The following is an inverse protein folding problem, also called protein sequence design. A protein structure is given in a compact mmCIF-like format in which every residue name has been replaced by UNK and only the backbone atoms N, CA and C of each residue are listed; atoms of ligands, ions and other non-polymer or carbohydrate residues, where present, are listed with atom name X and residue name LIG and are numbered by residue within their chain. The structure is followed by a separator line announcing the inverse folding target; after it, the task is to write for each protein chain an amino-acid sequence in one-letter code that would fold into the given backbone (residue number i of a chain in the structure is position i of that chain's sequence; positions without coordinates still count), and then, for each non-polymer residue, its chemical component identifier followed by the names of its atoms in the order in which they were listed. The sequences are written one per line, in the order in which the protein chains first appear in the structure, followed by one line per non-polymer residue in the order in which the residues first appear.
data_IF_192800004943
#
_entry.id   IF_192800004943
#
_cell.length_a   1.000
_cell.length_b   1.000
_cell.length_c   1.000
_cell.angle_alpha   90.00
_cell.angle_beta   90.00
_cell.angle_gamma   90.00
#
_symmetry.space_group_name_H-M   'P 1'
#
loop_
_entity.id
_entity.type
_entity.pdbx_description
1 polymer ?
#
# COMPACT_ATOMS: atom_id res chain seq x y z
N UNK A 1 17.38 68.31 -18.69
CA UNK A 1 17.15 66.70 -19.49
C UNK A 1 15.83 65.97 -18.69
N UNK A 2 14.77 65.20 -19.61
CA UNK A 2 14.18 64.57 -19.18
C UNK A 2 14.13 63.34 -17.99
N UNK A 3 12.76 63.17 -17.53
CA UNK A 3 12.36 61.84 -17.35
C UNK A 3 12.92 60.87 -16.83
N UNK A 4 12.17 60.42 -15.88
CA UNK A 4 11.68 59.01 -15.26
C UNK A 4 12.70 57.55 -15.26
N UNK A 5 12.86 57.26 -13.83
CA UNK A 5 11.92 57.07 -12.78
C UNK A 5 12.51 55.36 -12.23
N UNK A 6 11.57 55.31 -10.98
CA UNK A 6 11.28 53.89 -10.67
C UNK A 6 12.39 53.32 -9.38
N UNK A 7 11.19 53.68 -8.02
CA UNK A 7 11.56 52.80 -6.87
C UNK A 7 13.02 51.94 -6.28
N UNK A 8 13.66 51.59 -5.52
CA UNK A 8 13.34 51.77 -3.80
C UNK A 8 12.61 50.14 -3.77
N UNK A 9 14.20 49.65 -2.84
CA UNK A 9 14.02 48.95 -1.24
C UNK A 9 13.44 47.04 -1.92
N UNK A 10 14.49 46.50 -1.13
CA UNK A 10 14.17 45.58 -1.20
C UNK A 10 13.12 44.98 -0.06
N UNK A 11 12.14 44.19 -0.49
CA UNK A 11 11.36 43.77 0.48
C UNK A 11 11.98 42.29 1.10
N UNK A 12 12.76 42.87 2.11
CA UNK A 12 12.69 41.67 3.33
C UNK A 12 11.81 41.50 3.93
N UNK A 13 10.72 40.48 3.37
CA UNK A 13 9.72 39.94 4.65
C UNK A 13 10.22 39.42 5.61
N UNK A 14 10.70 40.02 6.51
CA UNK A 14 10.73 39.63 7.82
C UNK A 14 9.27 39.58 8.21
N UNK A 15 9.39 38.11 8.43
CA UNK A 15 7.36 37.43 8.91
C UNK A 15 7.69 37.87 10.58
N UNK A 16 7.41 39.12 10.78
CA UNK A 16 7.12 39.08 12.39
C UNK A 16 5.21 39.23 12.77
N UNK A 17 5.20 37.61 12.59
CA UNK A 17 3.82 37.07 13.38
C UNK A 17 4.92 36.28 14.78
N UNK A 18 5.31 36.33 15.24
CA UNK A 18 5.44 36.12 16.70
C UNK A 18 3.50 35.79 17.01
N UNK A 19 2.99 34.88 17.16
CA UNK A 19 2.07 34.51 17.82
C UNK A 19 2.25 32.73 18.82
N UNK A 20 2.25 33.17 20.21
CA UNK A 20 2.85 31.57 20.82
C UNK A 20 1.36 30.55 20.92
N UNK A 21 0.63 30.93 19.99
CA UNK A 21 0.07 29.84 19.92
C UNK A 21 0.50 29.31 18.75
N UNK A 22 1.53 28.12 18.66
CA UNK A 22 1.72 27.61 17.66
C UNK A 22 0.14 26.28 17.64
N UNK A 23 -0.66 26.84 16.79
CA UNK A 23 -1.72 26.12 16.43
C UNK A 23 -0.85 24.62 15.40
N UNK A 24 -0.64 23.28 16.33
CA UNK A 24 -0.34 22.49 16.23
C UNK A 24 -1.28 22.21 14.95
N UNK A 25 -0.63 22.53 13.45
CA UNK A 25 -0.79 22.33 11.91
C UNK A 25 -0.99 20.68 12.27
N UNK A 26 -2.38 20.53 12.10
CA UNK A 26 -2.21 19.25 12.13
C UNK A 26 -1.74 18.12 11.28
N UNK A 27 -1.35 17.13 11.77
CA UNK A 27 -0.81 16.09 10.86
C UNK A 27 -1.55 15.75 9.64
N UNK A 28 -1.00 16.04 8.57
CA UNK A 28 -1.59 15.78 7.47
C UNK A 28 -2.04 14.05 7.20
N UNK A 29 -3.05 14.12 6.74
CA UNK A 29 -3.48 12.41 6.92
C UNK A 29 -2.32 11.81 5.96
N UNK A 30 -1.92 10.37 6.42
CA UNK A 30 -1.21 10.03 5.88
C UNK A 30 -1.60 9.13 4.81
N UNK A 31 -1.45 9.42 3.29
CA UNK A 31 -1.93 8.84 1.50
C UNK A 31 -2.01 7.73 1.37
N UNK A 32 -2.58 6.77 1.25
CA UNK A 32 -3.01 5.28 1.63
C UNK A 32 -4.17 5.38 0.21
N UNK A 33 -3.21 4.81 -1.05
CA UNK A 33 -4.23 4.52 -2.34
C UNK A 33 -4.50 3.38 -2.48
N UNK A 34 -5.76 2.70 -2.81
CA UNK A 34 -5.77 1.11 -3.29
C UNK A 34 -6.97 1.16 -4.56
N UNK A 35 -5.92 0.46 -5.72
CA UNK A 35 -6.80 0.05 -6.71
C UNK A 35 -7.68 -1.19 -6.64
N UNK A 36 -9.31 -0.92 -7.43
CA UNK A 36 -9.95 -1.92 -6.91
C UNK A 36 -9.98 -2.78 -8.48
N UNK A 37 -9.80 -3.89 -8.72
CA UNK A 37 -9.75 -4.32 -10.29
C UNK A 37 -10.49 -5.63 -10.35
N UNK A 38 -10.95 -6.11 -11.43
CA UNK A 38 -11.46 -7.54 -11.88
C UNK A 38 -12.40 -7.77 -12.82
N UNK A 39 -13.14 -8.66 -13.23
CA UNK A 39 -14.34 -8.79 -14.05
C UNK A 39 -15.44 -8.27 -13.74
N UNK A 40 -16.38 -7.38 -15.27
CA UNK A 40 -17.77 -6.86 -15.20
C UNK A 40 -18.53 -7.75 -14.07
N UNK A 41 -19.53 -7.50 -13.29
CA UNK A 41 -20.21 -8.02 -12.60
C UNK A 41 -19.65 -8.53 -11.25
N UNK A 42 -18.39 -8.65 -11.22
CA UNK A 42 -18.04 -9.20 -10.27
C UNK A 42 -17.88 -8.62 -8.75
N UNK A 43 -18.93 -7.22 -8.67
CA UNK A 43 -18.87 -6.76 -7.32
C UNK A 43 -18.43 -5.38 -6.88
N UNK A 44 -17.05 -4.98 -7.62
CA UNK A 44 -16.35 -3.85 -7.32
C UNK A 44 -16.56 -2.76 -7.08
N UNK A 45 -17.58 -2.19 -7.62
CA UNK A 45 -18.17 -0.90 -7.29
C UNK A 45 -19.13 -1.05 -5.69
N UNK A 46 -19.99 -2.10 -5.37
CA UNK A 46 -20.59 -2.83 -3.90
C UNK A 46 -19.29 -3.03 -3.26
N UNK A 47 -18.14 -3.67 -3.48
CA UNK A 47 -17.22 -3.89 -2.40
C UNK A 47 -16.54 -2.30 -2.16
N UNK A 48 -16.18 -1.36 -3.24
CA UNK A 48 -15.93 0.20 -2.97
C UNK A 48 -17.17 1.00 -2.06
N UNK A 49 -18.06 0.92 -2.21
CA UNK A 49 -19.06 1.44 -1.52
C UNK A 49 -19.04 0.70 0.13
N UNK A 50 -18.93 -0.49 0.55
CA UNK A 50 -19.05 -0.66 1.51
C UNK A 50 -17.50 -0.37 2.11
N UNK A 51 -16.09 -0.52 1.36
CA UNK A 51 -15.15 -0.21 2.17
C UNK A 51 -15.20 1.22 2.90
N UNK A 52 -16.09 1.97 2.19
CA UNK A 52 -16.14 3.55 2.64
C UNK A 52 -16.98 3.45 3.58
N UNK A 53 -18.37 3.29 3.55
CA UNK A 53 -19.23 3.12 4.85
C UNK A 53 -18.32 2.45 5.88
N UNK A 54 -17.42 1.55 5.78
CA UNK A 54 -16.84 0.62 7.01
C UNK A 54 -15.61 0.75 7.27
N UNK A 55 -14.77 2.00 6.93
CA UNK A 55 -14.00 3.06 7.34
C UNK A 55 -14.45 4.44 6.84
N UNK A 56 -15.66 4.66 7.42
CA UNK A 56 -15.57 5.77 7.48
C UNK A 56 -15.94 6.50 8.76
N UNK A 57 -15.14 7.99 9.29
CA UNK A 57 -15.34 8.19 10.74
C UNK A 57 -16.54 8.83 10.92
N UNK A 58 -16.90 8.50 11.86
CA UNK A 58 -18.27 8.59 12.63
C UNK A 58 -18.69 9.72 12.43
N UNK A 59 -20.39 10.13 12.39
CA UNK A 59 -20.37 11.76 11.85
C UNK A 59 -19.80 12.49 12.40
N UNK A 60 -19.25 12.67 13.66
CA UNK A 60 -18.91 13.54 15.26
C UNK A 60 -17.27 13.91 14.62
N UNK A 61 -16.36 13.19 13.80
CA UNK A 61 -15.53 13.22 13.90
C UNK A 61 -15.19 13.84 12.13
N UNK A 62 -15.75 14.03 11.49
CA UNK A 62 -15.82 14.09 10.17
C UNK A 62 -15.03 15.46 10.07
N UNK A 63 -14.06 15.57 9.58
CA UNK A 63 -13.57 17.39 9.07
C UNK A 63 -14.45 18.25 8.27
N UNK A 64 -14.82 18.92 8.27
CA UNK A 64 -15.86 20.31 7.57
C UNK A 64 -14.20 20.60 7.19
N UNK A 65 -14.21 20.29 5.84
CA UNK A 65 -12.84 20.85 4.87
C UNK A 65 -13.74 22.08 4.23
N UNK A 66 -13.18 23.31 4.19
CA UNK A 66 -13.21 24.07 3.11
C UNK A 66 -13.47 23.54 1.47
N UNK A 67 -13.77 24.68 0.82
CA UNK A 67 -13.91 24.26 -0.80
C UNK A 67 -12.87 24.08 -1.49
N UNK A 68 -11.55 25.62 -0.97
CA UNK A 68 -10.25 25.11 -1.80
C UNK A 68 -9.52 24.07 -1.60
N UNK A 69 -10.10 23.50 -0.39
CA UNK A 69 -8.80 22.26 -0.31
C UNK A 69 -9.32 20.95 -0.68
N UNK A 70 -10.92 20.75 -1.44
CA UNK A 70 -11.66 20.14 -2.29
C UNK A 70 -11.05 19.75 -4.10
N UNK A 71 -10.67 20.84 -4.17
CA UNK A 71 -9.58 21.00 -5.93
C UNK A 71 -8.48 20.18 -5.77
N UNK A 72 -8.05 20.17 -4.11
CA UNK A 72 -6.39 19.03 -4.32
C UNK A 72 -6.74 17.45 -3.97
N UNK A 73 -7.96 17.27 -4.39
CA UNK A 73 -7.97 15.77 -4.03
C UNK A 73 -8.30 15.20 -5.28
N UNK A 74 -7.96 14.37 -5.13
CA UNK A 74 -7.20 12.71 -6.67
C UNK A 74 -8.45 12.92 -7.68
N UNK A 75 -8.43 13.61 -8.93
CA UNK A 75 -9.51 13.68 -9.31
C UNK A 75 -9.24 12.34 -10.17
N UNK A 76 -10.81 11.69 -10.82
CA UNK A 76 -10.64 10.74 -11.89
C UNK A 76 -10.01 11.40 -12.83
N UNK A 77 -9.31 10.51 -13.75
CA UNK A 77 -8.64 10.74 -15.42
C UNK A 77 -10.40 10.84 -16.11
N UNK A 78 -10.00 12.33 -16.36
CA UNK A 78 -11.07 12.60 -17.64
C UNK A 78 -12.01 11.20 -18.71
N UNK A 79 -10.66 10.29 -18.91
CA UNK A 79 -11.21 9.02 -19.92
C UNK A 79 -12.21 8.37 -19.06
N UNK A 80 -13.04 8.35 -17.98
CA UNK A 80 -13.96 7.46 -17.97
C UNK A 80 -14.09 5.93 -16.88
N UNK A 81 -12.25 6.03 -17.18
CA UNK A 81 -12.03 4.33 -17.26
C UNK A 81 -12.32 3.80 -15.26
N UNK A 82 -11.46 5.78 -14.76
CA UNK A 82 -11.87 5.10 -13.28
C UNK A 82 -12.12 5.77 -12.59
N UNK A 83 -13.20 5.40 -11.45
CA UNK A 83 -13.85 6.72 -10.57
C UNK A 83 -12.75 6.85 -8.91
N UNK A 84 -12.65 7.79 -8.83
CA UNK A 84 -11.85 7.96 -7.56
C UNK A 84 -13.17 8.38 -6.32
N UNK A 85 -12.70 7.80 -5.50
CA UNK A 85 -13.04 8.23 -3.84
C UNK A 85 -12.30 7.81 -2.90
N UNK A 86 -12.36 9.47 -2.70
CA UNK A 86 -11.30 9.67 -1.08
C UNK A 86 -12.14 9.71 0.00
N UNK A 87 -11.97 9.49 1.28
CA UNK A 87 -12.42 9.06 2.27
C UNK A 87 -10.77 9.50 3.44
N UNK A 88 -11.22 10.39 4.84
CA UNK A 88 -10.73 10.43 5.75
C UNK A 88 -10.84 9.67 6.99
N UNK A 89 -9.82 8.34 7.09
CA UNK A 89 -10.12 7.29 8.08
C UNK A 89 -9.38 7.87 9.28
N UNK A 90 -9.75 7.20 10.38
CA UNK A 90 -8.68 6.83 11.63
C UNK A 90 -8.54 5.70 12.06
N UNK A 91 -7.25 5.16 11.60
CA UNK A 91 -7.36 3.47 11.83
C UNK A 91 -6.13 3.72 12.68
N UNK A 92 -5.95 2.77 14.12
CA UNK A 92 -4.98 2.79 14.67
C UNK A 92 -4.22 4.20 15.40
N UNK A 93 -5.03 4.85 15.57
CA UNK A 93 -4.99 6.31 16.33
C UNK A 93 -4.39 7.26 15.21
N UNK A 94 -4.00 7.20 13.60
CA UNK A 94 -3.39 7.63 13.10
C UNK A 94 -4.39 7.83 11.96
N UNK A 95 -4.75 9.38 11.66
CA UNK A 95 -5.36 9.95 10.55
C UNK A 95 -4.54 9.73 9.15
N UNK A 96 -5.66 9.16 8.36
CA UNK A 96 -5.48 8.01 7.15
C UNK A 96 -5.98 8.68 6.12
N UNK A 97 -5.41 9.34 4.91
CA UNK A 97 -6.17 9.56 3.61
C UNK A 97 -6.13 8.47 2.61
N UNK A 98 -7.44 7.74 2.55
CA UNK A 98 -7.60 6.63 1.85
C UNK A 98 -8.44 6.99 0.67
N UNK A 99 -7.52 6.97 -0.39
CA UNK A 99 -8.24 6.86 -2.03
C UNK A 99 -8.44 5.57 -2.51
N UNK A 100 -9.87 5.21 -2.73
CA UNK A 100 -9.92 3.95 -3.79
C UNK A 100 -10.35 4.82 -4.78
N UNK A 101 -9.53 3.39 -5.83
CA UNK A 101 -10.03 3.57 -7.33
C UNK A 101 -10.37 2.45 -7.95
N UNK A 102 -12.10 2.93 -8.29
CA UNK A 102 -12.90 1.30 -9.06
C UNK A 102 -12.57 1.88 -9.83
N UNK A 103 -11.71 0.61 -10.86
CA UNK A 103 -12.18 0.14 -12.53
C UNK A 103 -13.12 -0.24 -12.65
N UNK A 104 -13.61 0.10 -14.57
CA UNK A 104 -14.44 -0.66 -14.75
C UNK A 104 -13.75 -2.08 -14.97
N UNK A 105 -15.14 -2.73 -14.90
CA UNK A 105 -14.94 -4.24 -15.29
C UNK A 105 -14.43 -4.80 -16.69
N UNK A 106 -13.30 -5.69 -16.03
CA UNK A 106 -12.77 -6.27 -17.23
C UNK A 106 -13.78 -7.57 -17.95
N UNK A 107 -13.16 -7.19 -19.52
CA UNK A 107 -13.82 -8.45 -20.31
C UNK A 107 -12.63 -8.96 -20.40
N UNK A 108 -12.84 -10.16 -21.04
CA UNK A 108 -12.10 -11.19 -21.97
C UNK A 108 -11.98 -10.90 -23.44
N UNK A 109 -12.19 -10.33 -23.70
CA UNK A 109 -12.48 -9.65 -25.36
C UNK A 109 -11.48 -8.38 -25.81
N UNK A 110 -11.13 -7.73 -24.68
CA UNK A 110 -10.58 -6.35 -24.53
C UNK A 110 -9.41 -5.98 -23.76
N UNK A 111 -9.35 -7.22 -22.95
CA UNK A 111 -8.25 -7.36 -21.34
C UNK A 111 -7.11 -6.55 -22.01
N UNK A 112 -6.39 -7.04 -23.19
CA UNK A 112 -5.06 -6.46 -23.77
C UNK A 112 -4.85 -4.82 -23.48
N UNK A 113 -5.91 -3.91 -23.79
CA UNK A 113 -6.39 -3.02 -24.31
C UNK A 113 -6.36 -2.07 -22.12
N UNK A 114 -7.75 -3.14 -21.92
CA UNK A 114 -7.71 -2.18 -20.49
C UNK A 114 -6.60 -2.53 -19.66
N UNK A 115 -5.74 -3.28 -20.00
CA UNK A 115 -4.48 -4.06 -19.11
C UNK A 115 -3.46 -2.94 -19.46
N UNK A 116 -2.98 -1.97 -20.56
CA UNK A 116 -2.28 -1.09 -20.91
C UNK A 116 -2.78 0.20 -20.58
N UNK A 117 -3.71 0.47 -20.07
CA UNK A 117 -4.53 1.63 -19.78
C UNK A 117 -4.32 1.56 -18.22
N UNK A 118 -4.53 0.32 -17.79
CA UNK A 118 -4.55 -0.10 -15.92
C UNK A 118 -2.83 0.42 -15.54
N UNK A 119 -1.59 -0.22 -16.58
CA UNK A 119 0.00 -0.06 -16.28
C UNK A 119 -0.11 1.20 -16.89
N UNK A 120 -0.67 2.25 -17.75
CA UNK A 120 -0.30 3.57 -18.28
C UNK A 120 -0.37 4.21 -16.91
N UNK A 121 -2.01 3.80 -16.56
CA UNK A 121 -2.43 4.30 -15.14
C UNK A 121 -1.51 4.49 -13.84
N UNK A 122 -0.85 3.31 -13.55
CA UNK A 122 -0.12 3.37 -12.29
C UNK A 122 1.23 3.84 -12.80
N UNK A 123 1.77 3.91 -14.29
CA UNK A 123 2.98 4.46 -14.63
C UNK A 123 2.81 5.98 -14.21
N UNK A 124 1.53 6.70 -14.39
CA UNK A 124 1.13 8.26 -14.77
C UNK A 124 1.65 8.54 -13.22
N UNK A 125 0.83 7.49 -12.09
CA UNK A 125 1.26 8.19 -10.74
C UNK A 125 2.81 7.99 -9.87
N UNK A 126 3.50 7.16 -10.76
CA UNK A 126 4.88 7.51 -10.68
C UNK A 126 5.04 8.58 -11.28
N UNK A 127 4.93 8.37 -12.34
CA UNK A 127 5.65 10.28 -13.09
C UNK A 127 5.83 11.50 -12.61
N UNK A 128 3.78 11.38 -11.70
CA UNK A 128 3.66 12.45 -11.12
C UNK A 128 5.14 12.67 -9.76
N UNK A 129 4.68 11.81 -9.48
CA UNK A 129 5.75 11.87 -8.23
C UNK A 129 7.28 11.96 -8.72
N UNK A 130 7.58 11.46 -9.82
CA UNK A 130 9.07 11.72 -10.67
C UNK A 130 9.24 13.32 -10.96
N UNK A 131 8.29 13.99 -11.68
CA UNK A 131 8.16 14.84 -12.03
C UNK A 131 8.35 15.81 -11.14
N UNK A 132 7.50 15.69 -9.80
CA UNK A 132 8.14 16.69 -8.46
C UNK A 132 9.57 16.40 -8.17
N UNK A 133 9.91 14.87 -7.85
CA UNK A 133 11.09 14.57 -8.03
C UNK A 133 12.88 15.72 -8.77
N UNK A 134 11.76 15.30 -9.64
CA UNK A 134 13.24 16.44 -10.91
C UNK A 134 13.02 17.65 -10.54
N UNK A 135 12.16 18.22 -9.53
CA UNK A 135 12.03 20.38 -9.89
C UNK A 135 13.29 20.35 -8.56
N UNK A 136 14.10 21.50 -8.65
CA UNK A 136 14.50 22.52 -7.80
C UNK A 136 13.95 22.75 -6.55
N UNK A 137 12.84 23.41 -7.00
CA UNK A 137 11.85 23.58 -5.87
C UNK A 137 11.06 22.71 -5.83
N UNK A 138 10.89 22.16 -4.63
CA UNK A 138 9.99 20.85 -4.52
C UNK A 138 8.65 22.02 -3.77
N UNK A 139 7.21 21.58 -4.22
CA UNK A 139 6.24 21.95 -3.62
C UNK A 139 6.22 21.37 -1.92
N UNK A 140 6.03 22.23 -0.83
CA UNK A 140 5.99 21.40 0.54
C UNK A 140 4.36 20.77 0.59
N UNK A 141 4.51 19.87 0.77
CA UNK A 141 2.90 19.35 0.84
C UNK A 141 2.62 17.95 -0.05
N UNK A 142 3.62 17.84 -0.91
CA UNK A 142 3.14 17.16 -2.19
C UNK A 142 2.69 15.81 -1.26
N UNK A 143 1.47 15.31 -1.91
CA UNK A 143 0.77 13.75 -1.30
C UNK A 143 1.26 12.60 -1.76
N UNK A 144 2.11 11.85 -1.64
CA UNK A 144 1.70 9.88 -2.36
C UNK A 144 0.62 9.99 -3.10
N UNK A 145 1.26 9.73 -4.63
CA UNK A 145 -0.07 9.31 -5.47
C UNK A 145 0.01 7.65 -5.64
N UNK A 146 1.46 7.32 -5.54
CA UNK A 146 1.44 5.50 -5.59
C UNK A 146 -0.06 4.44 -5.26
N UNK A 147 0.07 3.56 -6.20
CA UNK A 147 -0.74 2.77 -5.96
C UNK A 147 -0.23 1.74 -4.85
N UNK A 148 -0.04 1.86 -3.19
CA UNK A 148 0.08 1.27 -2.30
C UNK A 148 -0.22 -0.89 -2.56
N UNK A 149 -1.68 -1.00 -3.02
CA UNK A 149 -2.18 -2.14 -2.92
C UNK A 149 -3.45 -2.25 -4.39
N UNK A 150 -3.44 -3.57 -4.91
CA UNK A 150 -4.49 -3.57 -6.38
C UNK A 150 -5.49 -4.53 -5.47
N UNK A 151 -6.74 -4.57 -5.44
CA UNK A 151 -7.39 -5.69 -5.10
C UNK A 151 -8.10 -6.49 -6.14
N UNK A 152 -7.64 -7.74 -6.32
CA UNK A 152 -7.99 -8.31 -7.34
C UNK A 152 -9.37 -9.40 -7.15
N UNK A 153 -10.61 -8.69 -7.33
CA UNK A 153 -12.27 -9.20 -7.24
C UNK A 153 -11.93 -10.58 -8.17
N UNK A 154 -12.28 -12.01 -7.75
CA UNK A 154 -12.91 -12.68 -8.44
C UNK A 154 -14.08 -12.93 -8.25
N UNK A 155 -14.85 -13.44 -8.98
CA UNK A 155 -16.69 -14.04 -9.05
C UNK A 155 -16.31 -16.12 -8.88
N UNK A 156 -17.14 -16.22 -7.89
CA UNK A 156 -17.25 -17.55 -7.72
C UNK A 156 -17.90 -18.55 -9.21
N UNK A 157 -18.73 -17.80 -9.61
CA UNK A 157 -19.43 -18.34 -10.42
C UNK A 157 -17.98 -18.90 -11.32
N UNK A 158 -17.86 -17.34 -11.80
CA UNK A 158 -16.68 -17.91 -13.40
C UNK A 158 -15.53 -18.61 -12.67
N UNK A 159 -15.29 -19.13 -11.53
CA UNK A 159 -14.23 -19.85 -10.83
C UNK A 159 -14.73 -21.00 -11.01
N UNK A 160 -16.05 -21.24 -10.39
CA UNK A 160 -16.59 -22.59 -10.95
C UNK A 160 -16.66 -23.07 -12.36
N UNK A 161 -17.35 -21.99 -13.13
CA UNK A 161 -16.92 -22.01 -14.55
C UNK A 161 -15.98 -22.75 -15.52
N UNK A 162 -14.71 -21.95 -15.03
CA UNK A 162 -13.20 -22.54 -15.20
C UNK A 162 -12.88 -23.65 -14.98
N UNK A 163 -12.88 -23.73 -13.66
CA UNK A 163 -13.18 -25.32 -13.04
C UNK A 163 -13.86 -26.41 -13.95
N UNK A 164 -15.26 -26.37 -14.44
CA UNK A 164 -15.64 -27.12 -14.67
C UNK A 164 -15.02 -27.58 -16.75
N UNK A 165 -14.92 -26.70 -16.93
CA UNK A 165 -14.25 -25.88 -18.34
C UNK A 165 -12.70 -26.70 -18.24
N UNK A 166 -12.04 -26.57 -17.08
CA UNK A 166 -10.53 -27.42 -17.13
C UNK A 166 -10.63 -28.61 -16.62
N UNK A 167 -11.66 -29.52 -16.14
CA UNK A 167 -12.09 -30.74 -15.63
C UNK A 167 -12.53 -31.30 -17.36
N UNK A 168 -13.50 -30.59 -18.25
CA UNK A 168 -13.74 -31.05 -19.10
C UNK A 168 -12.53 -31.08 -20.45
N UNK A 169 -11.89 -30.10 -20.77
CA UNK A 169 -10.43 -30.59 -20.98
C UNK A 169 -9.33 -31.41 -20.48
N UNK A 170 -8.94 -31.85 -19.58
CA UNK A 170 -8.52 -32.85 -19.00
C UNK A 170 -8.90 -34.33 -19.11
N UNK A 171 -10.26 -34.45 -19.61
CA UNK A 171 -10.93 -35.36 -20.01
C UNK A 171 -10.86 -35.62 -21.41
N UNK A 172 -10.27 -35.08 -22.22
CA UNK A 172 -9.94 -35.61 -23.72
C UNK A 172 -11.06 -35.28 -24.62
N UNK A 173 -12.25 -34.53 -24.20
CA UNK A 173 -13.00 -33.91 -25.25
C UNK A 173 -13.06 -32.12 -25.77
N UNK A 174 -11.40 -32.64 -26.41
CA UNK A 174 -11.12 -31.02 -27.12
C UNK A 174 -11.87 -30.23 -28.24
N UNK A 175 -13.16 -30.13 -27.53
CA UNK A 175 -14.08 -29.48 -28.66
C UNK A 175 -14.60 -28.07 -28.13
N UNK A 176 -13.66 -27.06 -28.36
CA UNK A 176 -14.32 -25.86 -28.62
C UNK A 176 -14.10 -24.79 -27.57
N UNK A 177 -13.58 -25.53 -26.40
CA UNK A 177 -12.83 -24.35 -25.17
C UNK A 177 -12.10 -23.21 -25.27
N UNK A 178 -12.62 -22.13 -26.04
CA UNK A 178 -11.64 -21.05 -25.90
C UNK A 178 -11.09 -20.21 -24.90
N UNK A 179 -11.45 -21.05 -23.69
CA UNK A 179 -10.86 -20.43 -22.41
C UNK A 179 -9.43 -20.88 -22.38
N UNK A 180 -8.52 -20.45 -22.07
CA UNK A 180 -7.41 -21.40 -21.40
C UNK A 180 -7.62 -21.16 -19.41
N UNK A 181 -7.45 -22.17 -19.15
CA UNK A 181 -7.75 -22.72 -17.55
C UNK A 181 -6.56 -23.15 -16.93
N UNK A 182 -5.61 -22.37 -15.92
CA UNK A 182 -4.93 -22.96 -15.70
C UNK A 182 -5.53 -23.41 -14.26
N UNK A 183 -5.90 -24.43 -13.71
CA UNK A 183 -6.53 -25.15 -12.24
C UNK A 183 -8.05 -24.51 -11.95
N UNK A 184 -8.42 -22.88 -12.14
CA UNK A 184 -9.21 -22.55 -11.83
C UNK A 184 -9.34 -21.11 -12.13
N UNK A 185 -7.94 -20.36 -12.54
CA UNK A 185 -7.80 -19.05 -13.22
C UNK A 185 -8.10 -19.20 -14.26
N UNK A 186 -8.54 -18.10 -15.21
CA UNK A 186 -8.55 -17.81 -16.51
C UNK A 186 -7.53 -17.16 -17.09
N UNK A 187 -6.60 -17.68 -17.67
CA UNK A 187 -5.08 -17.66 -18.10
C UNK A 187 -5.21 -16.19 -18.94
N UNK A 188 -6.11 -16.16 -19.99
CA UNK A 188 -6.54 -14.66 -20.80
C UNK A 188 -6.78 -13.73 -19.82
N UNK A 189 -6.99 -13.84 -18.70
CA UNK A 189 -7.80 -12.32 -17.99
C UNK A 189 -6.96 -12.60 -16.86
N UNK A 190 -7.12 -13.40 -15.66
CA UNK A 190 -7.01 -13.70 -13.95
C UNK A 190 -5.33 -13.40 -14.31
N UNK A 191 -4.81 -14.42 -14.86
CA UNK A 191 -3.10 -14.52 -14.83
C UNK A 191 -2.42 -13.45 -15.63
N UNK A 192 -3.32 -13.23 -16.70
CA UNK A 192 -2.29 -11.83 -17.16
C UNK A 192 -2.34 -10.56 -16.39
N UNK A 193 -3.58 -10.47 -15.71
CA UNK A 193 -3.82 -9.49 -15.03
C UNK A 193 -2.58 -9.54 -13.54
N UNK A 194 -2.60 -10.52 -13.33
CA UNK A 194 -1.18 -11.05 -12.06
C UNK A 194 -0.41 -10.67 -12.57
N UNK A 195 0.07 -11.08 -13.99
CA UNK A 195 2.35 -11.24 -14.57
C UNK A 195 1.87 -9.84 -14.67
N UNK A 196 1.17 -8.95 -15.68
CA UNK A 196 1.32 -7.70 -15.47
C UNK A 196 1.32 -6.39 -14.79
N UNK A 197 0.73 -6.66 -13.48
CA UNK A 197 0.82 -5.74 -12.45
C UNK A 197 1.71 -6.31 -11.18
N UNK A 198 2.06 -7.64 -11.33
CA UNK A 198 3.08 -8.16 -10.51
C UNK A 198 4.76 -7.02 -11.10
N UNK A 199 5.40 -6.43 -10.44
CA UNK A 199 6.50 -5.14 -10.52
C UNK A 199 6.17 -4.05 -10.30
N UNK A 200 4.43 -3.87 -10.35
CA UNK A 200 4.20 -2.57 -9.68
C UNK A 200 3.44 -2.16 -8.75
N UNK A 201 2.80 -2.96 -8.57
CA UNK A 201 2.23 -2.78 -7.24
C UNK A 201 1.52 -4.56 -6.54
N UNK A 202 1.39 -4.55 -5.31
CA UNK A 202 1.11 -5.64 -4.42
C UNK A 202 -0.70 -6.15 -5.10
N UNK A 203 -0.49 -7.24 -5.45
CA UNK A 203 -1.95 -7.65 -5.67
C UNK A 203 -2.42 -8.69 -5.14
N UNK A 204 -3.49 -8.15 -4.27
CA UNK A 204 -4.46 -9.26 -3.15
C UNK A 204 -5.27 -9.45 -3.84
N UNK A 205 -5.35 -10.64 -4.17
CA UNK A 205 -7.05 -11.80 -5.14
C UNK A 205 -7.70 -12.26 -3.66
N UNK A 206 -9.22 -11.80 -4.03
CA UNK A 206 -10.12 -11.27 -2.89
C UNK A 206 -11.27 -12.03 -3.89
N UNK A 207 -11.97 -13.09 -3.18
CA UNK A 207 -13.18 -14.07 -4.02
C UNK A 207 -14.76 -12.92 -3.15
N UNK A 208 -15.30 -12.22 -4.36
CA UNK A 208 -16.89 -11.78 -3.76
C UNK A 208 -17.96 -12.64 -3.93
N UNK A 209 -18.72 -11.85 -3.18
CA UNK A 209 -20.09 -12.78 -3.41
C UNK A 209 -19.90 -14.24 -2.52
N UNK A 210 -19.57 -13.90 -1.41
CA UNK A 210 -19.33 -15.34 -0.53
C UNK A 210 -20.58 -15.70 -0.08
N UNK A 211 -22.03 -15.22 0.15
CA UNK A 211 -23.29 -15.60 -0.15
C UNK A 211 -23.97 -16.95 -1.09
N UNK A 212 -22.96 -16.50 -2.29
CA UNK A 212 -23.78 -17.62 -3.19
C UNK A 212 -22.96 -18.59 -2.99
N UNK A 213 -22.12 -19.18 -2.51
CA UNK A 213 -21.38 -20.34 -2.17
C UNK A 213 -21.28 -20.98 -0.81
N UNK A 214 -21.35 -22.03 -0.53
CA UNK A 214 -20.96 -22.89 0.81
C UNK A 214 -19.92 -23.22 1.24
N UNK A 215 -19.75 -23.01 2.47
CA UNK A 215 -18.62 -23.32 3.33
C UNK A 215 -17.73 -23.83 2.79
N UNK A 216 -17.93 -25.32 2.34
CA UNK A 216 -17.10 -26.40 1.85
C UNK A 216 -16.48 -25.92 0.53
N UNK A 217 -17.97 -25.17 -0.28
CA UNK A 217 -17.34 -24.97 -1.62
C UNK A 217 -16.38 -23.90 -1.79
N UNK A 218 -16.55 -22.90 -0.81
CA UNK A 218 -15.47 -21.72 -0.86
C UNK A 218 -13.89 -22.47 -0.29
N UNK A 219 -14.14 -23.83 0.52
CA UNK A 219 -12.19 -23.57 1.17
C UNK A 219 -12.08 -24.71 -0.31
N UNK A 220 -12.86 -25.55 -1.14
CA UNK A 220 -12.14 -26.32 -2.19
C UNK A 220 -11.75 -25.08 -2.95
N UNK A 221 -12.71 -23.81 -3.34
CA UNK A 221 -12.21 -22.46 -4.28
C UNK A 221 -11.13 -21.83 -3.74
N UNK A 222 -10.78 -21.53 -2.76
CA UNK A 222 -9.52 -20.68 -2.20
C UNK A 222 -8.59 -21.75 -2.61
N UNK A 223 -8.71 -22.93 -1.91
CA UNK A 223 -7.65 -23.78 -2.14
C UNK A 223 -6.92 -24.00 -3.78
N UNK A 224 -8.21 -23.87 -5.00
CA UNK A 224 -7.96 -24.00 -5.90
C UNK A 224 -7.18 -22.94 -6.69
N UNK A 225 -7.66 -21.76 -6.13
CA UNK A 225 -7.31 -20.39 -6.74
C UNK A 225 -5.38 -20.45 -6.42
N UNK A 226 -5.21 -21.04 -4.76
CA UNK A 226 -4.02 -20.61 -4.29
C UNK A 226 -2.87 -21.83 -4.97
N UNK A 227 -3.66 -22.99 -5.26
CA UNK A 227 -2.95 -24.12 -6.35
C UNK A 227 -2.63 -23.49 -7.74
N UNK A 228 -3.02 -22.89 -8.58
CA UNK A 228 -3.53 -22.00 -9.63
C UNK A 228 -2.34 -20.94 -9.23
N UNK A 229 -2.37 -20.06 -8.38
CA UNK A 229 -1.31 -19.01 -8.44
C UNK A 229 -0.06 -19.83 -7.90
N UNK A 230 0.61 -20.80 -7.40
CA UNK A 230 1.75 -21.74 -7.43
C UNK A 230 2.01 -22.20 -8.25
N UNK A 231 0.68 -22.86 -8.99
CA UNK A 231 1.75 -23.36 -10.42
C UNK A 231 2.25 -22.25 -11.52
N UNK A 232 1.14 -20.93 -11.74
CA UNK A 232 1.55 -19.79 -12.32
C UNK A 232 2.99 -19.08 -11.36
N UNK A 233 3.27 -19.79 -10.67
CA UNK A 233 4.89 -18.86 -10.34
C UNK A 233 4.63 -17.70 -10.00
N UNK A 234 3.40 -17.34 -9.11
CA UNK A 234 2.86 -15.78 -9.25
C UNK A 234 2.54 -15.84 -7.57
N UNK A 235 3.94 -15.48 -6.47
CA UNK A 235 3.53 -14.89 -5.28
C UNK A 235 3.11 -13.80 -5.00
N UNK A 236 1.77 -13.06 -4.61
CA UNK A 236 1.09 -12.00 -4.16
C UNK A 236 1.86 -11.23 -3.44
N UNK A 237 2.19 -12.17 -2.52
CA UNK A 237 3.42 -11.55 -1.02
C UNK A 237 4.67 -11.17 -0.94
N UNK A 238 5.02 -11.89 -2.29
CA UNK A 238 6.76 -12.12 -2.15
C UNK A 238 7.23 -10.69 -1.33
N UNK A 239 6.85 -9.34 -1.84
CA UNK A 239 6.91 -8.24 -1.45
C UNK A 239 6.82 -8.32 0.15
N UNK A 240 6.24 -8.82 1.03
CA UNK A 240 6.05 -8.77 2.37
C UNK A 240 6.74 -9.78 2.99
N UNK A 241 7.73 -10.59 2.28
CA UNK A 241 8.46 -11.61 2.77
C UNK A 241 9.90 -11.31 2.23
N UNK A 242 10.00 -10.27 1.02
CA UNK A 242 11.42 -9.71 0.76
C UNK A 242 12.25 -9.16 1.75
N UNK A 243 11.78 -8.90 2.79
CA UNK A 243 12.22 -8.06 4.09
C UNK A 243 13.09 -8.91 4.90
N UNK A 244 12.83 -10.06 5.03
CA UNK A 244 13.52 -11.31 5.75
C UNK A 244 15.05 -10.88 5.25
N UNK A 245 15.55 -10.89 3.81
CA UNK A 245 16.30 -11.37 3.06
C UNK A 245 17.63 -10.28 2.87
N UNK A 246 16.82 -9.05 3.29
CA UNK A 246 17.90 -7.80 3.00
C UNK A 246 18.93 -7.47 4.17
N UNK A 247 18.47 -8.53 5.44
CA UNK A 247 19.26 -7.89 6.89
C UNK A 247 20.92 -8.80 6.52
N UNK A 248 21.39 -9.59 5.80
CA UNK A 248 22.07 -10.17 5.10
C UNK A 248 23.39 -9.22 4.05
N UNK A 249 22.43 -8.32 3.20
CA UNK A 249 23.32 -7.18 2.50
C UNK A 249 23.75 -6.04 3.36
N UNK A 250 22.48 -5.63 4.31
CA UNK A 250 22.32 -4.33 4.69
C UNK A 250 23.98 -4.17 5.85
N UNK A 251 23.90 -5.19 6.52
CA UNK A 251 24.94 -5.79 7.67
C UNK A 251 26.52 -6.02 6.86
N UNK A 252 26.72 -6.21 5.41
CA UNK A 252 27.68 -5.46 4.96
C UNK A 252 28.48 -4.45 4.32
N UNK A 253 27.52 -3.43 4.67
CA UNK A 253 27.93 -2.32 4.14
C UNK A 253 27.89 -1.48 5.28
N UNK A 254 27.63 -1.24 6.66
CA UNK A 254 27.46 -0.35 8.12
C UNK A 254 28.63 -1.38 8.14
N UNK A 255 29.86 -2.12 7.74
CA UNK A 255 31.17 -2.47 8.30
C UNK A 255 32.38 -2.09 7.75
N UNK A 256 31.88 -1.63 6.85
CA UNK A 256 32.92 -0.62 5.94
C UNK A 256 33.41 1.03 6.79
N UNK A 257 32.26 1.65 7.24
CA UNK A 257 32.38 2.82 7.46
C UNK A 257 33.17 2.95 8.87
N UNK A 258 33.36 1.83 9.61
CA UNK A 258 33.53 2.38 11.30
C UNK A 258 34.95 2.51 11.25
N UNK A 259 35.56 1.26 10.06
CA UNK A 259 36.99 1.45 10.26
C UNK A 259 38.26 2.37 9.36
N UNK A 260 37.61 3.32 8.49
CA UNK A 260 38.10 4.85 8.42
C UNK A 260 37.66 5.63 9.83
N UNK A 261 36.97 5.79 10.45
CA UNK A 261 36.82 6.51 11.21
C UNK A 261 37.93 6.41 12.26
N UNK A 262 38.09 5.05 12.29
CA UNK A 262 39.41 5.26 14.02
C UNK A 262 40.23 5.14 13.39
N UNK A 263 41.27 5.46 12.16
CA UNK A 263 42.48 5.93 11.67
C UNK A 263 42.61 7.24 11.95
N UNK A 264 41.64 7.95 12.04
CA UNK A 264 41.74 9.65 11.74
C UNK A 264 41.54 10.05 13.24
N UNK A 265 41.02 9.18 14.13
CA UNK A 265 41.04 9.62 15.45
C UNK A 265 42.31 9.48 16.44
N UNK A 266 43.34 8.12 16.08
CA UNK A 266 44.57 7.75 16.43
C UNK A 266 46.19 9.26 15.85
N UNK A 267 45.40 9.78 14.89
CA UNK A 267 46.47 11.10 14.86
C UNK A 267 46.06 12.14 15.16
N UNK A 268 45.44 12.65 15.93
CA UNK A 268 45.08 13.35 16.75
C UNK A 268 46.01 13.61 18.49
N UNK A 269 45.82 12.19 19.06
CA UNK A 269 45.96 12.12 20.54
C UNK A 269 47.48 11.88 20.57
N UNK A 270 48.38 12.11 19.90
CA UNK A 270 49.75 11.62 19.81
C UNK A 270 50.70 12.83 20.25
N UNK A 271 49.77 14.30 20.27
CA UNK A 271 51.00 15.38 20.42
C UNK A 271 50.81 15.87 22.09
N UNK A 272 50.09 15.21 22.74
CA UNK A 272 50.05 15.65 24.22
C UNK A 272 49.82 14.88 25.31
N UNK A 273 50.77 14.18 25.16
CA UNK A 273 50.98 13.31 27.08
C UNK A 273 52.56 13.15 27.35
N UNK A 274 52.81 13.78 28.57
CA UNK A 274 53.72 13.36 29.16
C UNK A 274 54.87 14.83 29.62
N UNK A 275 54.58 15.09 31.18
CA UNK A 275 54.41 14.81 32.57
C UNK A 275 55.32 16.02 33.45
N UNK A 276 54.89 15.73 34.65
CA UNK A 276 54.46 15.62 35.57
C UNK A 276 54.07 16.76 37.15
N UNK A 277 54.01 16.99 37.65
CA UNK A 277 54.17 17.33 39.27
C UNK A 277 52.40 18.18 39.74
N UNK A 278 51.65 18.45 40.53
CA UNK A 278 52.02 17.68 42.09
C UNK A 278 50.50 17.81 42.72
N UNK A 279 49.95 17.22 44.24
CA UNK A 279 49.07 17.18 45.05
C UNK A 279 47.81 17.12 45.29
N UNK A 280 47.45 16.48 45.94
CA UNK A 280 46.03 16.67 47.19
C UNK A 280 44.59 16.79 46.20
N UNK A 281 44.15 16.03 47.42
CA UNK A 281 42.74 15.41 47.63
C UNK A 281 42.14 16.33 49.02
N UNK A 282 40.92 16.66 48.70
CA UNK A 282 40.24 15.73 49.55
C UNK A 282 38.70 16.00 48.95
N UNK A 283 38.19 14.81 49.44
CA UNK A 283 36.33 14.49 49.01
C UNK A 283 35.50 15.51 50.06
N UNK A 284 34.21 16.05 48.89
CA UNK A 284 33.17 16.29 49.47
C UNK A 284 31.97 15.02 49.31
N UNK A 285 30.87 14.60 49.72
CA UNK A 285 29.93 13.89 49.32
C UNK A 285 28.51 14.43 49.18
N UNK A 286 28.50 15.64 47.93
CA UNK A 286 27.01 15.50 47.26
C UNK A 286 27.37 16.11 46.42
N UNK A 287 25.52 15.05 45.58
CA UNK A 287 25.40 15.37 44.00
C UNK A 287 23.89 14.66 44.00
N UNK A 288 22.94 15.19 43.73
CA UNK A 288 21.31 14.72 43.95
C UNK A 288 21.59 13.91 42.40
N UNK A 289 20.71 12.70 41.74
CA UNK A 289 20.42 11.69 40.74
C UNK A 289 20.09 12.74 39.79
N UNK A 290 20.44 12.05 38.32
CA UNK A 290 19.70 12.71 37.56
C UNK A 290 18.32 11.56 36.93
N UNK A 291 17.24 12.24 36.58
CA UNK A 291 16.05 11.44 36.37
C UNK A 291 15.97 10.32 34.67
N UNK A 292 15.63 9.44 34.53
CA UNK A 292 15.45 8.21 34.27
C UNK A 292 15.78 8.00 32.72
N UNK A 293 16.62 8.23 31.31
CA UNK A 293 16.83 8.16 30.15
C UNK A 293 15.72 7.32 29.50
N UNK A 294 14.85 7.69 27.98
CA UNK A 294 14.34 7.51 27.31
C UNK A 294 14.86 6.31 26.73
N UNK A 295 13.60 5.24 26.03
CA UNK A 295 14.11 4.23 25.75
C UNK A 295 15.18 4.38 24.94
N UNK A 296 16.07 3.44 24.65
CA UNK A 296 17.37 2.93 23.80
C UNK A 296 17.30 2.50 22.07
N UNK A 297 17.45 2.58 21.30
CA UNK A 297 16.99 2.24 20.19
C UNK A 297 16.95 0.90 20.03
N UNK A 298 17.71 -0.02 20.77
CA UNK A 298 17.93 -1.34 20.97
C UNK A 298 16.34 -2.10 21.19
N UNK A 299 16.16 -1.15 22.41
CA UNK A 299 14.19 -1.68 22.71
C UNK A 299 13.10 -1.35 21.10
N UNK A 300 13.40 -0.65 21.02
CA UNK A 300 12.58 -0.09 19.81
C UNK A 300 12.90 -1.15 18.10
N UNK A 301 13.87 -1.72 17.92
CA UNK A 301 14.52 -2.87 17.34
C UNK A 301 13.69 -4.10 17.87
N UNK A 302 13.84 -4.13 18.89
CA UNK A 302 13.62 -5.14 18.84
C UNK A 302 11.61 -5.34 19.48
N UNK A 303 11.05 -4.23 19.17
CA UNK A 303 9.45 -4.63 19.36
C UNK A 303 8.95 -4.24 17.80
N UNK A 304 9.84 -3.46 17.15
CA UNK A 304 9.51 -3.71 15.52
C UNK A 304 9.96 -4.94 14.77
N UNK A 305 10.72 -6.03 15.42
CA UNK A 305 11.60 -7.42 15.20
C UNK A 305 9.96 -8.55 15.62
N UNK A 306 9.47 -7.92 16.69
CA UNK A 306 8.30 -8.46 17.40
C UNK A 306 7.04 -8.46 16.55
N UNK A 307 6.79 -7.45 15.90
CA UNK A 307 5.96 -7.07 15.29
C UNK A 307 5.94 -7.83 13.51
N UNK A 308 7.41 -7.81 13.01
CA UNK A 308 7.34 -8.13 11.62
C UNK A 308 7.53 -9.50 12.26
N UNK A 309 7.58 -10.61 13.08
CA UNK A 309 7.63 -11.82 13.34
C UNK A 309 6.25 -12.31 13.45
N UNK A 310 5.03 -11.66 13.80
CA UNK A 310 4.07 -11.85 13.76
C UNK A 310 2.98 -11.85 12.13
N UNK A 311 3.62 -10.95 11.15
CA UNK A 311 3.06 -10.82 10.02
C UNK A 311 3.35 -11.80 9.27
N UNK A 312 5.15 -12.89 9.40
CA UNK A 312 5.48 -14.07 8.83
C UNK A 312 4.91 -14.98 9.14
N UNK A 313 4.49 -15.03 10.31
CA UNK A 313 4.01 -16.92 11.06
C UNK A 313 2.28 -16.72 10.69
N UNK A 314 1.43 -15.77 10.42
CA UNK A 314 0.62 -15.73 9.49
C UNK A 314 0.51 -15.89 8.28
N UNK A 315 1.44 -15.90 7.73
CA UNK A 315 1.79 -15.81 5.88
C UNK A 315 2.35 -17.33 5.68
N UNK A 316 3.00 -17.68 6.78
CA UNK A 316 3.85 -19.15 6.04
C UNK A 316 3.14 -19.88 7.14
N UNK A 317 1.89 -20.60 6.92
CA UNK A 317 1.32 -21.47 7.22
C UNK A 317 1.87 -22.45 6.81
N UNK A 318 2.13 -23.49 8.32
CA UNK A 318 2.80 -24.54 8.35
C UNK A 318 2.47 -25.30 7.51
N UNK A 319 2.37 -26.93 7.25
CA UNK A 319 2.04 -27.77 6.18
C UNK A 319 0.56 -28.04 6.06
N UNK A 320 -0.47 -27.78 6.80
CA UNK A 320 -1.78 -27.93 7.15
C UNK A 320 -2.56 -26.79 7.24
N UNK A 321 -2.15 -25.42 7.61
CA UNK A 321 -3.04 -24.21 7.58
C UNK A 321 -3.53 -23.97 6.29
N UNK A 322 -4.76 -23.51 6.03
CA UNK A 322 -5.59 -22.93 5.11
C UNK A 322 -5.19 -21.65 4.46
N UNK A 323 -4.61 -22.05 3.31
CA UNK A 323 -4.17 -20.61 2.44
C UNK A 323 -5.14 -19.29 2.81
N UNK A 324 -3.45 -18.35 3.84
CA UNK A 324 -4.59 -17.28 4.15
C UNK A 324 -5.13 -16.46 2.64
N UNK A 325 -4.54 -16.27 1.58
CA UNK A 325 -5.23 -15.80 0.88
C UNK A 325 -5.75 -16.77 -0.62
N UNK A 326 -6.80 -16.32 -1.35
CA UNK A 326 -7.57 -15.58 -1.11
C UNK A 326 -8.56 -15.55 -0.34
N UNK A 327 -8.50 -14.16 0.72
CA UNK A 327 -9.88 -14.16 1.44
C UNK A 327 -11.44 -13.79 0.36
N UNK A 328 -12.16 -14.28 1.42
CA UNK A 328 -13.76 -14.40 0.92
C UNK A 328 -14.43 -12.94 1.41
N UNK A 329 -15.00 -12.10 0.72
CA UNK A 329 -15.93 -11.15 1.38
C UNK A 329 -16.90 -11.15 0.76
N UNK A 330 -18.34 -10.30 1.42
CA UNK A 330 -19.46 -10.28 1.10
C UNK A 330 -20.11 -8.44 1.23
N UNK A 331 -19.98 -8.36 0.13
CA UNK A 331 -20.96 -7.16 -0.30
C UNK A 331 -22.21 -6.37 0.20
N UNK A 332 -22.87 -5.49 0.76
CA UNK A 332 -24.04 -5.05 1.56
C UNK A 332 -24.47 -4.92 0.30
N UNK A 333 -25.84 -4.85 0.26
CA UNK A 333 -26.82 -4.39 -0.90
C UNK A 333 -26.97 -2.75 -0.54
N UNK A 334 -26.57 -2.18 -1.79
CA UNK A 334 -26.69 -0.44 -1.87
C UNK A 334 -27.70 -0.16 -1.22
N UNK A 335 -29.22 -0.73 -0.87
CA UNK A 335 -30.32 -0.02 -0.63
C UNK A 335 -30.35 -0.20 0.80
N UNK A 336 -29.57 -1.41 1.21
CA UNK A 336 -29.13 -1.62 3.06
C UNK A 336 -28.23 -0.80 3.61
N UNK A 337 -27.19 -0.03 2.55
CA UNK A 337 -26.03 0.50 3.05
C UNK A 337 -26.62 2.24 3.06
N UNK A 338 -27.54 2.43 2.31
CA UNK A 338 -28.01 3.81 2.57
C UNK A 338 -29.34 4.27 3.66
N UNK A 339 -29.65 3.10 4.87
CA UNK A 339 -30.47 2.84 5.70
C UNK A 339 -29.42 3.39 6.79
N UNK A 340 -30.21 4.44 7.50
CA UNK A 340 -29.49 4.98 8.41
C UNK A 340 -29.81 3.92 9.76
N UNK A 341 -31.25 3.39 9.61
CA UNK A 341 -31.30 2.94 10.77
C UNK A 341 -31.45 1.00 10.93
N UNK A 342 -31.19 0.36 9.70
CA UNK A 342 -31.29 -1.00 9.30
C UNK A 342 -29.80 -1.59 9.52
N UNK A 343 -29.92 -2.89 9.99
CA UNK A 343 -28.56 -3.33 10.25
C UNK A 343 -28.04 -3.78 7.92
N UNK A 344 -26.28 -3.50 8.34
CA UNK A 344 -25.59 -3.53 7.19
C UNK A 344 -25.44 -4.68 6.71
N UNK A 345 -26.09 -5.20 5.44
CA UNK A 345 -25.87 -6.63 5.05
C UNK A 345 -27.02 -7.15 3.99
N UNK A 346 -26.65 -8.21 3.85
CA UNK A 346 -27.99 -8.73 2.64
C UNK A 346 -29.21 -9.62 3.40
N UNK A 347 -30.60 -8.84 2.57
CA UNK A 347 -31.59 -9.76 3.98
C UNK A 347 -32.34 -10.70 2.18
N UNK A 348 -31.93 -11.75 2.95
CA UNK A 348 -32.46 -12.86 2.07
C UNK A 348 -34.13 -13.43 2.40
N UNK A 349 -35.04 -14.03 1.59
CA UNK A 349 -35.85 -14.43 2.17
C UNK A 349 -36.37 -15.51 3.54
N UNK A 350 -34.85 -16.56 3.20
CA UNK A 350 -34.62 -17.30 4.31
C UNK A 350 -33.19 -16.89 5.40
N UNK A 351 -32.99 -15.54 5.34
CA UNK A 351 -32.04 -14.99 6.25
C UNK A 351 -31.11 -13.86 5.93
N UNK A 352 -30.07 -13.61 7.09
CA UNK A 352 -30.12 -12.46 7.03
C UNK A 352 -27.92 -12.74 7.08
N UNK A 353 -27.28 -12.21 5.74
CA UNK A 353 -25.82 -12.46 5.85
C UNK A 353 -25.23 -10.78 6.32
N UNK A 354 -24.62 -10.80 7.15
CA UNK A 354 -23.97 -9.86 7.73
C UNK A 354 -22.45 -10.04 7.48
N UNK A 355 -22.57 -8.92 7.07
CA UNK A 355 -20.69 -9.23 6.03
C UNK A 355 -19.76 -8.80 7.46
N UNK A 356 -20.09 -8.35 8.39
CA UNK A 356 -19.24 -8.02 9.66
C UNK A 356 -18.87 -9.61 11.10
N UNK A 357 -19.91 -10.22 10.22
CA UNK A 357 -19.32 -11.48 10.99
C UNK A 357 -18.61 -12.55 10.38
N UNK A 358 -17.56 -13.10 10.96
CA UNK A 358 -16.30 -13.87 10.54
C UNK A 358 -17.27 -15.25 10.18
N UNK A 359 -18.34 -15.56 10.76
CA UNK A 359 -18.65 -17.16 10.37
C UNK A 359 -19.38 -17.13 8.75
N UNK A 360 -19.69 -15.79 7.98
CA UNK A 360 -20.34 -15.47 6.85
C UNK A 360 -19.31 -14.81 6.28
N UNK A 361 -18.27 -14.26 6.46
CA UNK A 361 -17.37 -13.55 5.58
C UNK A 361 -15.90 -13.05 6.22
N UNK A 362 -15.00 -12.94 5.37
CA UNK A 362 -13.59 -12.73 6.33
C UNK A 362 -13.09 -11.67 6.13
N UNK A 363 -14.42 -10.46 5.80
CA UNK A 363 -13.92 -9.44 5.64
C UNK A 363 -13.59 -8.41 7.04
N UNK A 364 -13.24 -8.70 8.22
CA UNK A 364 -12.59 -8.59 9.25
C UNK A 364 -11.47 -8.88 8.89
N UNK A 365 -10.75 -9.87 8.54
CA UNK A 365 -9.82 -10.34 8.81
C UNK A 365 -8.20 -9.44 7.50
N UNK A 366 -9.69 -9.52 6.13
CA UNK A 366 -9.06 -8.63 5.34
C UNK A 366 -8.66 -6.65 5.63
N UNK A 367 -9.86 -6.63 6.24
CA UNK A 367 -9.42 -5.14 7.28
C UNK A 367 -8.45 -4.78 7.78
N UNK A 368 -8.45 -5.80 8.89
CA UNK A 368 -7.12 -5.93 9.95
C UNK A 368 -6.06 -5.98 9.57
N UNK A 369 -5.50 -6.92 8.52
CA UNK A 369 -4.45 -7.11 8.10
C UNK A 369 -4.07 -5.82 6.96
N UNK A 370 -4.97 -5.73 5.64
CA UNK A 370 -4.44 -5.08 4.64
C UNK A 370 -4.73 -3.49 4.71
N UNK A 371 -5.31 -3.15 6.14
CA UNK A 371 -5.68 -1.49 6.51
C UNK A 371 -4.83 -1.41 7.54
N UNK A 372 -4.45 -2.45 8.15
CA UNK A 372 -3.83 -2.40 9.93
C UNK A 372 -2.62 -2.65 9.39
N UNK A 373 -1.68 -3.69 9.62
CA UNK A 373 -0.80 -4.68 9.65
C UNK A 373 -0.05 -4.43 8.45
N UNK A 374 -0.42 -4.17 7.29
CA UNK A 374 0.07 -4.48 6.08
C UNK A 374 -0.01 -2.91 5.52
N UNK A 375 -0.55 -2.17 5.93
CA UNK A 375 -0.22 -0.44 5.34
C UNK A 375 1.11 0.00 5.24
N UNK A 376 1.87 -0.18 6.87
CA UNK A 376 3.25 0.50 6.69
C UNK A 376 3.76 -0.33 5.46
N UNK A 377 4.06 -1.49 5.45
CA UNK A 377 5.09 -2.41 4.65
C UNK A 377 4.23 -1.71 2.88
N UNK A 378 3.55 -2.26 3.05
CA UNK A 378 2.55 -2.31 1.09
C UNK A 378 3.05 -0.16 0.58
N UNK A 379 3.18 0.60 2.04
CA UNK A 379 3.95 2.08 1.67
C UNK A 379 5.12 1.56 1.02
N UNK A 380 5.75 1.03 1.94
CA UNK A 380 7.57 1.37 1.62
C UNK A 380 7.48 0.51 0.48
N UNK A 381 7.16 -0.53 0.55
CA UNK A 381 7.34 -1.30 -1.07
C UNK A 381 7.18 -0.68 -1.91
N UNK A 382 5.86 0.21 -2.12
CA UNK A 382 5.34 0.93 -3.18
C UNK A 382 6.56 2.23 -3.50
N UNK A 383 7.35 2.47 -2.66
CA UNK A 383 8.16 3.65 -2.48
C UNK A 383 9.44 2.85 -2.95
N UNK A 384 10.06 1.79 -1.84
CA UNK A 384 11.42 1.64 -2.03
C UNK A 384 11.44 0.36 -3.14
N UNK A 385 10.59 0.20 -3.37
CA UNK A 385 10.77 -1.17 -4.56
C UNK A 385 9.70 -0.77 -5.81
N UNK A 386 8.78 -0.55 -6.14
CA UNK A 386 7.96 -0.18 -7.36
C UNK A 386 8.84 0.54 -7.77
N UNK A 387 8.75 1.92 -7.21
CA UNK A 387 8.53 3.31 -7.65
C UNK A 387 10.15 3.26 -8.04
N UNK A 388 11.47 2.88 -7.21
CA UNK A 388 12.91 3.11 -7.25
C UNK A 388 12.86 2.09 -8.34
N UNK A 389 12.18 0.71 -8.73
CA UNK A 389 12.96 0.09 -9.98
C UNK A 389 12.31 0.66 -11.15
N UNK A 390 10.88 1.51 -11.04
CA UNK A 390 10.62 2.43 -12.48
C UNK A 390 11.80 2.78 -12.49
N UNK A 391 11.89 3.90 -11.56
CA UNK A 391 12.31 5.03 -11.43
C UNK A 391 14.26 4.53 -12.18
N UNK A 392 14.00 3.76 -11.95
CA UNK A 392 15.95 3.13 -12.33
C UNK A 392 15.60 2.76 -13.45
N UNK A 393 14.66 2.12 -13.91
CA UNK A 393 14.61 2.29 -15.51
C UNK A 393 13.77 3.32 -16.52
N UNK A 394 13.83 4.41 -15.70
CA UNK A 394 13.39 5.60 -16.40
C UNK A 394 14.57 6.08 -16.52
N UNK A 395 15.41 6.56 -15.79
CA UNK A 395 16.57 7.15 -15.61
C UNK A 395 17.76 6.70 -16.75
N UNK A 396 17.92 5.43 -16.44
CA UNK A 396 18.81 4.93 -17.73
C UNK A 396 18.11 5.16 -19.19
N UNK A 397 17.37 5.46 -19.51
CA UNK A 397 16.01 5.19 -20.81
C UNK A 397 16.33 6.83 -20.90
N UNK A 398 16.68 7.41 -19.95
CA UNK A 398 16.63 9.36 -20.19
C UNK A 398 18.04 9.22 -20.41
N UNK A 399 19.40 8.51 -19.58
CA UNK A 399 20.50 8.80 -20.06
C UNK A 399 21.37 8.32 -21.50
N UNK A 400 20.39 7.24 -21.92
CA UNK A 400 21.04 6.85 -23.29
C UNK A 400 20.49 7.92 -24.36
N UNK A 401 19.45 9.00 -23.83
CA UNK A 401 19.66 9.93 -25.31
C UNK A 401 20.63 11.08 -25.25
N UNK A 402 21.17 11.20 -23.74
CA UNK A 402 22.38 12.03 -23.44
C UNK A 402 23.76 11.98 -23.67
N UNK A 403 24.04 10.40 -24.36
CA UNK A 403 25.24 9.98 -24.83
C UNK A 403 25.82 10.14 -26.68
N UNK A 404 24.74 10.34 -27.14
CA UNK A 404 24.65 9.97 -28.41
C UNK A 404 24.80 11.55 -29.09
N UNK A 405 25.05 12.56 -28.39
CA UNK A 405 26.01 13.47 -29.33
C UNK A 405 27.02 14.08 -28.34
N UNK A 406 27.94 13.39 -28.77
CA UNK A 406 29.51 14.66 -28.73
C UNK A 406 29.98 14.18 -29.99
#
# INVERSE_FOLDING_TARGET
MAHRGRYSYASSAVSTINSPRRVRRRKDPTPYNILVIGARNSGKTSFVNFLRKALALPPNKRPTRNPEEMDDLPQAPPNGYFTCHYLETEIDSERVGLTLWDSQGLERSIVDLQLREITGFLESKFEDSFTEEMKVIRSPGVRDTHIHCAFLILDPARLDENIAAAQKAAGGDSSGSAIRVVGGLDEDLDLQVLRTMQGKTTVVPVISKADTVTTAHMAFLKKTVWDSLKKANIDPLEVLTLEEHDDDYSSSLDRFDEKEEDELREAKDDANRRTPDSETVPDDPNNPVPPPAAPSAAEKSLEKQRKRSSSSSMLSGGSNAEPFIPLSILSPDPHSLESKDGPIGRKFPWGFADPYDPEHCDFLKLKDTVFGEWRGELREASREVWYERWRTIRLKRNGSYGNGQA
#
